data_IF_622558233952
#
_entry.id   IF_622558233952
#
_cell.length_a   1.000
_cell.length_b   1.000
_cell.length_c   1.000
_cell.angle_alpha   90.00
_cell.angle_beta   90.00
_cell.angle_gamma   90.00
#
_symmetry.space_group_name_H-M   'P 1'
#
loop_
_entity.id
_entity.type
_entity.pdbx_description
1 polymer ?
#
# COMPACT_ATOMS: atom_id res chain seq x y z
N UNK A 1 33.07 45.14 11.58
CA UNK A 1 31.48 45.83 11.30
C UNK A 1 30.79 44.86 11.34
N UNK A 2 31.44 44.06 10.09
CA UNK A 2 31.03 42.35 10.00
C UNK A 2 29.93 41.18 11.11
N UNK A 3 31.10 41.71 12.20
CA UNK A 3 31.21 40.74 13.12
C UNK A 3 29.82 41.48 13.84
N UNK A 4 29.23 42.42 14.04
CA UNK A 4 27.92 42.74 14.88
C UNK A 4 26.49 42.45 13.90
N UNK A 5 26.91 41.79 12.65
CA UNK A 5 25.42 42.03 12.07
C UNK A 5 24.87 39.90 12.10
N UNK A 6 25.93 39.36 12.38
CA UNK A 6 25.32 37.76 12.80
C UNK A 6 24.71 37.46 14.28
N UNK A 7 24.88 38.24 15.03
CA UNK A 7 24.24 38.07 16.04
C UNK A 7 22.64 38.32 16.56
N UNK A 8 22.88 39.29 15.39
CA UNK A 8 20.29 39.61 15.73
C UNK A 8 19.71 38.49 15.32
N UNK A 9 20.16 37.40 14.84
CA UNK A 9 19.21 36.30 13.74
C UNK A 9 18.85 34.97 14.49
N UNK A 10 19.80 34.64 15.55
CA UNK A 10 19.93 33.59 16.29
C UNK A 10 18.83 33.22 17.58
N UNK A 11 17.63 34.23 18.00
CA UNK A 11 17.10 33.43 18.71
C UNK A 11 15.21 32.87 18.01
N UNK A 12 15.13 32.56 17.45
CA UNK A 12 14.07 31.63 16.58
C UNK A 12 14.43 30.73 15.72
N UNK A 13 15.87 30.06 16.04
CA UNK A 13 15.95 28.61 15.76
C UNK A 13 16.36 27.57 16.65
N UNK A 14 15.42 27.46 17.55
CA UNK A 14 15.10 26.74 18.62
C UNK A 14 13.73 25.92 18.48
N UNK A 15 13.46 25.02 17.49
CA UNK A 15 11.95 24.51 17.77
C UNK A 15 11.49 23.99 16.41
N UNK A 16 13.04 23.69 15.26
CA UNK A 16 12.89 22.86 14.04
C UNK A 16 13.68 21.41 14.59
N UNK A 17 13.08 20.34 15.05
CA UNK A 17 13.37 19.20 14.74
C UNK A 17 13.29 18.89 13.57
N UNK A 18 14.07 18.38 12.84
CA UNK A 18 14.64 17.40 11.68
C UNK A 18 13.99 18.51 10.47
N UNK A 19 14.68 19.45 10.02
CA UNK A 19 14.76 19.88 8.77
C UNK A 19 15.92 19.24 8.13
N UNK A 20 15.42 18.02 6.95
CA UNK A 20 16.87 17.91 6.22
C UNK A 20 17.30 18.74 5.13
N UNK A 21 18.48 19.72 5.25
CA UNK A 21 18.49 20.54 3.89
C UNK A 21 19.36 19.90 3.15
N UNK A 22 19.15 19.22 2.13
CA UNK A 22 20.26 18.80 1.00
C UNK A 22 20.77 19.99 0.19
N UNK A 23 21.94 20.49 0.37
CA UNK A 23 22.91 21.45 -0.02
C UNK A 23 23.92 20.86 -1.46
N UNK A 24 23.24 21.17 -2.55
CA UNK A 24 23.66 20.80 -3.72
C UNK A 24 24.98 21.82 -4.48
N UNK A 25 26.28 21.72 -4.05
CA UNK A 25 26.87 22.69 -4.85
C UNK A 25 27.48 22.08 -5.70
N UNK A 26 26.96 23.29 -6.86
CA UNK A 26 27.84 23.21 -8.78
C UNK A 26 28.79 23.81 -8.24
N UNK A 27 30.32 24.03 -8.29
CA UNK A 27 31.08 24.86 -8.45
C UNK A 27 31.70 24.36 -9.81
N UNK A 28 31.36 25.53 -11.24
CA UNK A 28 32.65 25.32 -11.89
C UNK A 28 33.55 26.26 -12.43
N UNK A 29 34.50 26.75 -11.65
CA UNK A 29 35.73 27.52 -12.14
C UNK A 29 36.40 27.11 -13.75
N UNK A 30 35.88 28.10 -15.11
CA UNK A 30 36.59 27.46 -15.64
C UNK A 30 37.09 29.20 -16.22
N UNK A 31 38.14 29.53 -16.52
CA UNK A 31 39.01 31.35 -17.03
C UNK A 31 38.67 30.51 -18.47
N UNK A 32 37.86 30.94 -19.18
CA UNK A 32 38.08 30.98 -20.88
C UNK A 32 36.70 31.74 -21.29
N UNK A 33 36.39 33.04 -22.03
CA UNK A 33 35.82 33.85 -22.78
C UNK A 33 35.06 32.86 -23.45
N UNK A 34 33.39 32.36 -23.17
CA UNK A 34 32.14 32.26 -24.06
C UNK A 34 31.75 33.05 -24.73
N UNK A 35 31.51 32.03 -25.80
CA UNK A 35 30.22 32.98 -26.76
C UNK A 35 29.71 32.73 -26.26
N UNK A 36 28.24 33.89 -26.66
CA UNK A 36 26.62 34.14 -25.72
C UNK A 36 25.75 32.52 -26.20
N UNK A 37 25.74 31.37 -25.44
CA UNK A 37 25.08 30.42 -25.00
C UNK A 37 24.03 31.26 -24.73
N UNK A 38 22.61 30.79 -24.80
CA UNK A 38 21.14 31.31 -23.86
C UNK A 38 21.47 31.00 -22.78
N UNK A 39 21.34 31.96 -21.99
CA UNK A 39 21.09 32.08 -20.77
C UNK A 39 20.19 31.21 -20.27
N UNK A 40 20.35 30.50 -19.68
CA UNK A 40 19.18 29.09 -19.05
C UNK A 40 18.60 29.73 -18.24
N UNK A 41 17.58 30.25 -17.59
CA UNK A 41 16.70 30.59 -16.65
C UNK A 41 16.87 30.31 -15.22
N UNK A 42 16.94 28.45 -15.57
CA UNK A 42 16.75 27.76 -14.13
C UNK A 42 17.27 26.42 -14.93
N UNK A 43 18.59 25.83 -14.14
CA UNK A 43 19.05 24.51 -14.93
C UNK A 43 18.46 23.33 -14.53
N UNK A 44 17.80 24.10 -13.59
CA UNK A 44 16.80 22.89 -12.76
C UNK A 44 15.32 22.36 -13.12
N UNK A 45 14.66 21.19 -13.97
CA UNK A 45 13.54 21.03 -14.73
C UNK A 45 12.64 20.04 -13.47
N UNK A 46 13.21 19.71 -12.50
CA UNK A 46 13.04 18.63 -11.67
C UNK A 46 12.94 18.91 -9.84
N UNK A 47 11.99 18.62 -9.32
CA UNK A 47 12.71 18.58 -8.00
C UNK A 47 11.76 17.54 -7.42
N UNK A 48 12.45 16.59 -6.23
CA UNK A 48 11.81 15.40 -5.56
C UNK A 48 11.78 15.68 -3.96
N UNK A 49 10.91 15.42 -3.33
CA UNK A 49 10.72 15.75 -1.78
C UNK A 49 10.35 14.45 -1.07
N UNK A 50 10.71 14.02 0.06
CA UNK A 50 10.30 13.25 0.73
C UNK A 50 8.90 13.32 1.42
N UNK A 51 8.12 12.37 1.75
CA UNK A 51 6.72 12.72 2.21
C UNK A 51 6.99 13.89 3.58
N UNK A 52 7.91 14.03 4.01
CA UNK A 52 8.21 14.67 5.41
C UNK A 52 8.25 15.68 5.13
N UNK A 53 8.22 16.99 5.77
CA UNK A 53 8.39 18.39 5.26
C UNK A 53 9.61 18.41 4.62
N UNK A 54 10.17 18.90 3.62
CA UNK A 54 11.00 19.32 2.80
C UNK A 54 11.64 20.50 1.70
N UNK A 55 12.58 20.78 1.62
CA UNK A 55 12.87 22.66 1.08
C UNK A 55 14.58 22.22 0.46
N UNK A 56 14.43 22.54 -0.92
CA UNK A 56 15.42 22.58 -1.97
C UNK A 56 16.12 24.03 -2.10
N UNK A 57 16.85 24.55 -2.19
CA UNK A 57 17.59 26.12 -2.59
C UNK A 57 17.74 25.79 -4.07
N UNK A 58 16.58 26.98 -4.55
CA UNK A 58 17.08 26.75 -6.25
C UNK A 58 17.43 28.18 -6.31
N UNK A 59 18.39 28.54 -7.26
CA UNK A 59 18.80 29.84 -8.05
C UNK A 59 18.09 29.87 -9.83
N UNK A 60 17.50 31.21 -9.43
CA UNK A 60 17.28 32.15 -11.05
C UNK A 60 18.03 32.94 -11.69
N UNK A 61 18.56 32.61 -12.29
CA UNK A 61 19.62 33.53 -12.75
C UNK A 61 19.46 33.92 -14.52
N UNK A 62 18.68 35.12 -13.86
CA UNK A 62 18.46 35.77 -15.55
C UNK A 62 18.82 37.90 -14.98
N UNK A 63 18.77 37.90 -16.65
CA UNK A 63 19.25 39.93 -16.49
C UNK A 63 17.94 40.54 -16.37
N UNK A 64 16.55 39.66 -16.21
CA UNK A 64 15.50 40.60 -16.04
C UNK A 64 14.98 40.29 -14.79
N UNK A 65 13.81 41.11 -14.72
CA UNK A 65 12.75 40.89 -13.82
C UNK A 65 11.89 38.95 -13.62
N UNK A 66 12.01 38.73 -12.90
CA UNK A 66 10.83 37.24 -12.76
C UNK A 66 9.73 37.22 -11.81
N UNK A 67 8.60 36.10 -12.09
CA UNK A 67 8.19 36.11 -11.34
C UNK A 67 7.50 34.14 -10.94
N UNK A 68 7.04 33.67 -10.16
CA UNK A 68 6.53 32.25 -9.95
C UNK A 68 5.10 32.25 -9.98
N UNK A 69 4.20 31.23 -10.76
CA UNK A 69 2.73 30.85 -10.78
C UNK A 69 2.94 30.07 -10.48
N UNK A 70 1.97 29.26 -9.54
CA UNK A 70 2.03 27.96 -8.94
C UNK A 70 0.36 28.11 -8.68
N UNK A 71 -0.15 26.55 -8.39
CA UNK A 71 -1.65 26.40 -8.18
C UNK A 71 -1.81 25.64 -7.07
N UNK A 72 -0.59 24.93 -6.56
CA UNK A 72 -0.77 24.00 -5.50
C UNK A 72 -0.59 24.65 -3.97
N UNK A 73 -1.39 24.07 -3.38
CA UNK A 73 -1.87 24.79 -1.84
C UNK A 73 -0.44 24.13 -0.97
N UNK A 74 0.11 23.69 -1.33
CA UNK A 74 1.20 22.41 -0.67
C UNK A 74 2.96 22.95 -0.65
N UNK A 75 2.93 23.68 -1.85
CA UNK A 75 4.24 24.34 -2.29
C UNK A 75 4.43 25.82 -1.64
N UNK A 76 5.41 26.48 -1.42
CA UNK A 76 5.72 26.94 -0.26
C UNK A 76 7.28 27.75 -1.48
N UNK A 77 7.33 29.53 -1.37
CA UNK A 77 8.12 29.85 -1.88
C UNK A 77 8.85 31.29 -0.92
N UNK A 78 10.10 31.10 -0.44
CA UNK A 78 10.61 32.28 -0.09
C UNK A 78 10.17 33.61 -0.82
N UNK A 79 9.99 33.52 -2.00
CA UNK A 79 10.09 34.86 -2.87
C UNK A 79 9.12 34.71 -3.98
N UNK A 80 7.89 34.50 -4.72
CA UNK A 80 7.36 34.59 -5.91
C UNK A 80 7.83 35.51 -6.76
N UNK A 81 8.85 36.60 -6.88
CA UNK A 81 9.27 37.53 -7.52
C UNK A 81 10.94 37.96 -7.52
N UNK A 82 11.12 38.49 -8.29
CA UNK A 82 12.35 39.08 -7.86
C UNK A 82 13.34 39.49 -9.39
N UNK A 83 14.50 39.53 -9.40
CA UNK A 83 15.15 40.24 -10.16
C UNK A 83 16.59 39.86 -10.51
N UNK A 84 17.58 39.60 -11.67
CA UNK A 84 18.77 39.10 -11.33
C UNK A 84 18.54 37.81 -11.58
N UNK A 85 20.36 37.70 -10.39
CA UNK A 85 20.49 36.01 -9.62
C UNK A 85 19.71 36.15 -8.34
N UNK A 86 18.75 35.38 -8.30
CA UNK A 86 18.31 35.30 -6.42
C UNK A 86 18.44 33.91 -6.36
N UNK A 87 18.52 33.57 -5.09
CA UNK A 87 18.39 32.21 -4.88
C UNK A 87 17.51 32.18 -3.80
N UNK A 88 16.23 31.13 -3.75
CA UNK A 88 14.89 31.09 -3.25
C UNK A 88 14.87 29.43 -3.05
N UNK A 89 14.24 29.65 -1.62
CA UNK A 89 13.79 27.90 -0.83
C UNK A 89 12.35 27.70 -1.52
N UNK A 90 12.34 26.55 -2.02
CA UNK A 90 11.20 25.81 -2.50
C UNK A 90 10.68 25.01 -1.14
N UNK A 91 10.29 25.27 -0.99
CA UNK A 91 9.46 24.28 0.22
C UNK A 91 8.02 23.38 0.20
N UNK A 92 7.82 22.07 0.61
CA UNK A 92 6.90 21.35 0.47
C UNK A 92 6.32 21.11 1.97
N UNK A 93 4.98 21.02 2.11
CA UNK A 93 4.24 20.51 3.02
C UNK A 93 4.49 19.12 3.32
N UNK A 94 4.12 18.54 5.05
CA UNK A 94 4.25 17.23 5.48
C UNK A 94 3.18 16.48 4.16
N UNK A 95 2.97 15.32 3.32
CA UNK A 95 2.53 14.51 2.88
C UNK A 95 2.25 13.09 3.51
N UNK A 96 1.02 12.94 4.66
CA UNK A 96 0.65 11.78 4.75
C UNK A 96 0.00 11.19 3.68
N UNK A 97 -0.43 10.78 2.35
CA UNK A 97 -1.26 10.42 1.48
C UNK A 97 0.06 9.69 0.76
N UNK A 98 -0.81 9.84 -0.46
CA UNK A 98 -0.16 9.15 -1.71
C UNK A 98 1.11 10.10 -2.27
N UNK A 99 2.11 9.31 -3.01
CA UNK A 99 2.96 10.54 -3.78
C UNK A 99 2.00 11.48 -4.90
N UNK A 100 2.67 12.91 -4.71
CA UNK A 100 1.68 14.02 -5.12
C UNK A 100 2.55 14.96 -6.11
N UNK A 101 2.10 15.04 -7.51
CA UNK A 101 3.32 15.54 -8.60
C UNK A 101 2.56 17.05 -8.65
N UNK A 102 3.53 17.55 -9.05
CA UNK A 102 2.74 19.40 -9.58
C UNK A 102 4.03 19.84 -10.23
N UNK A 103 3.48 21.34 -10.64
CA UNK A 103 4.47 22.09 -11.57
C UNK A 103 4.61 23.36 -11.19
N UNK A 104 5.19 24.46 -11.06
CA UNK A 104 5.62 25.44 -11.16
C UNK A 104 6.18 26.20 -12.02
N UNK A 105 5.82 27.35 -12.83
CA UNK A 105 6.02 28.28 -13.69
C UNK A 105 7.22 29.45 -12.94
N UNK A 106 8.26 29.45 -13.73
CA UNK A 106 9.10 30.59 -13.78
C UNK A 106 8.92 31.29 -14.87
N UNK A 107 8.29 32.76 -14.75
CA UNK A 107 8.32 33.33 -15.70
C UNK A 107 9.16 34.86 -15.79
N UNK A 108 9.58 35.18 -16.94
CA UNK A 108 10.17 36.58 -17.38
C UNK A 108 9.74 37.49 -18.12
N UNK A 109 10.14 38.27 -18.63
CA UNK A 109 9.09 39.01 -19.99
C UNK A 109 9.60 38.47 -21.59
N UNK A 110 10.31 37.40 -21.69
CA UNK A 110 11.09 36.42 -22.72
C UNK A 110 11.08 35.10 -22.69
N UNK A 111 11.12 34.61 -21.75
CA UNK A 111 10.88 33.04 -20.98
C UNK A 111 10.21 32.95 -20.31
N UNK A 112 9.83 31.45 -20.51
CA UNK A 112 8.89 30.48 -19.40
C UNK A 112 9.30 29.07 -18.86
N UNK A 113 9.77 29.04 -18.19
CA UNK A 113 10.50 27.61 -17.73
C UNK A 113 9.62 27.43 -17.04
N UNK A 114 8.86 26.08 -16.73
CA UNK A 114 8.12 25.26 -16.39
C UNK A 114 9.30 24.37 -15.18
N UNK A 115 9.18 24.22 -13.98
CA UNK A 115 9.70 22.49 -13.27
C UNK A 115 8.26 22.09 -12.82
N UNK A 116 9.46 20.58 -12.54
CA UNK A 116 7.94 19.19 -12.26
C UNK A 116 8.58 19.18 -10.61
N UNK A 117 7.83 18.69 -9.77
CA UNK A 117 7.72 18.62 -8.60
C UNK A 117 7.22 17.33 -8.20
N UNK A 118 7.54 16.82 -7.62
CA UNK A 118 7.17 15.15 -7.07
C UNK A 118 7.69 15.56 -5.32
N UNK A 119 6.48 14.66 -4.74
CA UNK A 119 6.40 14.78 -3.76
C UNK A 119 6.38 13.13 -3.42
N UNK A 120 7.36 12.22 -2.47
CA UNK A 120 6.66 10.55 -2.20
C UNK A 120 5.87 10.75 -1.47
N UNK A 121 5.37 9.42 -1.38
CA UNK A 121 3.82 9.24 -0.42
C UNK A 121 4.44 9.12 1.08
N UNK A 122 3.69 8.97 2.06
CA UNK A 122 3.70 8.61 3.87
C UNK A 122 4.45 6.57 3.02
N UNK A 123 5.09 6.50 3.85
CA UNK A 123 5.43 4.90 4.06
C UNK A 123 4.16 4.31 4.90
N UNK A 124 3.08 5.15 5.65
CA UNK A 124 1.79 4.93 6.36
C UNK A 124 0.65 6.18 6.02
N UNK A 125 -0.13 5.73 5.69
CA UNK A 125 -1.71 5.99 5.37
C UNK A 125 -2.79 6.02 6.32
N UNK A 126 -2.87 6.88 6.71
CA UNK A 126 -4.50 6.40 7.96
C UNK A 126 -5.64 7.00 7.10
N UNK A 127 -6.45 6.01 7.28
CA UNK A 127 -7.57 6.13 6.97
C UNK A 127 -8.85 6.07 8.05
N UNK A 128 -9.54 7.05 8.29
CA UNK A 128 -10.76 7.58 9.45
C UNK A 128 -11.90 7.51 9.12
N UNK A 129 -12.68 6.41 9.35
CA UNK A 129 -14.47 6.35 8.91
C UNK A 129 -14.74 5.98 9.86
N UNK A 130 -15.40 6.97 10.48
CA UNK A 130 -17.00 6.83 11.40
C UNK A 130 -16.02 6.54 12.70
N UNK A 131 -15.24 6.71 13.20
CA UNK A 131 -14.51 6.67 14.26
C UNK A 131 -13.20 5.56 14.23
N UNK A 132 -13.06 4.29 13.42
CA UNK A 132 -12.29 3.55 12.83
C UNK A 132 -11.42 3.86 12.29
N UNK A 133 -10.39 2.86 12.34
CA UNK A 133 -9.01 3.40 11.87
C UNK A 133 -8.58 2.52 10.78
N UNK A 134 -8.16 2.19 9.41
CA UNK A 134 -7.59 1.40 8.85
C UNK A 134 -6.35 1.98 8.28
N UNK A 135 -5.24 1.14 9.00
CA UNK A 135 -3.90 1.51 8.47
C UNK A 135 -3.33 0.86 7.52
N UNK A 136 -3.33 1.83 6.28
CA UNK A 136 -2.08 1.26 5.16
C UNK A 136 -0.67 1.47 5.10
N UNK A 137 0.38 -0.33 4.81
CA UNK A 137 1.49 0.48 4.45
C UNK A 137 1.97 0.08 3.53
N UNK A 138 3.04 1.22 2.82
CA UNK A 138 3.85 1.22 1.61
C UNK A 138 4.70 0.14 1.14
N UNK A 139 3.97 -0.53 0.25
CA UNK A 139 5.12 -1.85 -0.41
C UNK A 139 5.64 -0.72 -1.55
N UNK A 140 6.81 -0.70 -1.33
CA UNK A 140 8.39 -0.56 -2.52
C UNK A 140 7.47 -1.68 -3.48
N UNK A 141 7.71 -0.83 -4.83
CA UNK A 141 7.81 -1.68 -6.11
C UNK A 141 8.76 -2.76 -6.07
N UNK A 142 9.56 -3.89 -6.45
CA UNK A 142 10.05 -4.62 -6.54
C UNK A 142 10.02 -6.08 -7.48
N UNK A 143 10.67 -7.32 -7.67
CA UNK A 143 10.82 -8.00 -8.53
C UNK A 143 11.00 -8.86 -7.46
N UNK A 144 9.88 -10.52 -7.71
CA UNK A 144 10.45 -11.53 -6.85
C UNK A 144 10.03 -12.46 -7.26
N UNK A 145 10.28 -13.88 -7.19
CA UNK A 145 9.51 -15.48 -7.75
C UNK A 145 8.36 -15.68 -6.94
N UNK A 146 7.21 -15.87 -7.68
CA UNK A 146 6.28 -16.20 -7.32
C UNK A 146 6.22 -17.50 -7.63
N UNK A 147 5.67 -18.65 -6.84
CA UNK A 147 5.81 -20.13 -6.95
C UNK A 147 5.74 -20.90 -5.53
N UNK A 148 5.13 -22.08 -5.80
CA UNK A 148 4.86 -22.95 -4.65
C UNK A 148 5.61 -24.15 -5.05
N UNK A 149 5.83 -25.18 -3.97
CA UNK A 149 6.26 -26.33 -3.60
C UNK A 149 5.35 -27.28 -4.25
N UNK A 150 4.28 -26.77 -4.79
CA UNK A 150 3.21 -27.93 -6.08
C UNK A 150 3.29 -27.42 -7.59
N UNK A 151 3.62 -26.10 -7.54
CA UNK A 151 3.73 -25.47 -8.93
C UNK A 151 5.54 -25.29 -8.92
N UNK A 152 6.50 -26.29 -10.03
CA UNK A 152 7.41 -26.16 -9.76
C UNK A 152 8.11 -24.61 -11.26
N UNK A 153 7.31 -23.95 -11.76
CA UNK A 153 7.10 -23.35 -12.44
C UNK A 153 7.09 -22.08 -11.94
N UNK A 154 8.53 -21.42 -10.65
CA UNK A 154 9.00 -20.48 -10.03
C UNK A 154 8.78 -19.44 -11.41
N UNK A 155 8.14 -18.07 -11.66
CA UNK A 155 9.07 -17.09 -12.05
C UNK A 155 8.59 -16.11 -11.57
N UNK A 156 9.36 -15.11 -12.21
CA UNK A 156 9.36 -13.57 -11.54
C UNK A 156 8.33 -12.61 -12.38
N UNK A 157 8.03 -12.13 -11.28
CA UNK A 157 7.06 -10.98 -10.96
C UNK A 157 7.60 -9.52 -10.32
N UNK A 158 7.49 -8.67 -11.17
CA UNK A 158 7.44 -7.17 -11.14
C UNK A 158 6.46 -6.49 -11.07
N UNK A 159 6.37 -5.89 -9.13
CA UNK A 159 5.33 -5.17 -8.92
C UNK A 159 5.48 -3.48 -9.02
N UNK A 160 4.65 -3.07 -9.41
CA UNK A 160 5.29 -1.31 -8.67
C UNK A 160 4.70 -1.28 -7.41
N UNK A 161 5.16 0.15 -7.08
CA UNK A 161 4.51 1.14 -6.01
C UNK A 161 2.85 0.60 -5.35
N UNK A 162 2.48 0.08 -4.31
CA UNK A 162 0.75 0.35 -3.85
C UNK A 162 0.76 0.40 -2.00
N UNK A 163 0.00 0.85 -1.90
CA UNK A 163 -0.71 0.75 -0.11
C UNK A 163 -1.40 -0.64 0.28
N UNK A 164 -1.50 -1.50 1.18
CA UNK A 164 -2.02 -2.42 1.63
C UNK A 164 -1.80 -2.36 3.07
N UNK A 165 -3.32 -3.39 2.79
CA UNK A 165 -4.12 -2.68 4.83
C UNK A 165 -2.91 -4.05 5.95
N UNK A 166 -2.67 -3.40 6.54
CA UNK A 166 -1.55 -3.49 7.81
C UNK A 166 -2.60 -4.43 8.52
N UNK A 167 -3.48 -4.96 8.45
CA UNK A 167 -4.02 -6.04 8.67
C UNK A 167 -5.67 -6.58 8.37
N UNK A 168 -6.01 -7.88 8.44
CA UNK A 168 -7.54 -8.08 7.54
C UNK A 168 -8.31 -6.52 8.25
N UNK A 169 -9.73 -6.63 7.43
CA UNK A 169 -10.61 -5.75 7.90
C UNK A 169 -10.85 -5.89 9.05
N UNK A 170 -11.17 -5.50 9.81
CA UNK A 170 -11.96 -5.84 11.44
C UNK A 170 -13.76 -5.65 10.82
N UNK A 171 -14.13 -6.75 12.14
CA UNK A 171 -15.61 -6.19 12.38
C UNK A 171 -16.39 -5.23 12.44
N UNK A 172 -15.60 -4.13 13.49
CA UNK A 172 -16.33 -2.89 13.19
C UNK A 172 -16.08 -2.04 12.34
N UNK A 173 -14.62 -2.08 11.80
CA UNK A 173 -14.38 -1.27 9.85
C UNK A 173 -15.90 -2.14 9.25
N UNK A 174 -15.76 -3.11 8.91
CA UNK A 174 -17.01 -3.46 8.10
C UNK A 174 -18.77 -3.05 8.25
N UNK A 175 -18.53 -3.07 9.78
CA UNK A 175 -20.17 -2.96 10.44
C UNK A 175 -20.40 -1.06 10.40
N UNK A 176 -19.33 -0.23 9.89
CA UNK A 176 -19.14 1.18 10.12
C UNK A 176 -19.51 1.43 9.12
N UNK A 177 -19.18 0.45 7.40
CA UNK A 177 -19.46 0.61 6.48
C UNK A 177 -21.03 0.24 6.04
N UNK A 178 -21.30 -1.05 5.92
CA UNK A 178 -22.23 -1.52 5.76
C UNK A 178 -23.82 -1.53 6.42
N UNK A 179 -23.52 -1.64 8.11
CA UNK A 179 -24.97 -1.42 8.93
C UNK A 179 -24.78 -2.57 9.85
N UNK A 180 -24.31 -3.76 9.52
CA UNK A 180 -24.48 -4.44 10.24
C UNK A 180 -23.21 -5.94 10.11
N UNK A 181 -23.27 -7.05 10.95
CA UNK A 181 -21.69 -7.93 10.76
C UNK A 181 -22.69 -9.04 9.83
N UNK A 182 -22.09 -9.40 8.93
CA UNK A 182 -22.27 -10.80 7.48
C UNK A 182 -23.34 -11.80 8.61
N UNK A 183 -22.63 -12.28 9.87
CA UNK A 183 -23.11 -13.42 10.44
C UNK A 183 -24.87 -12.65 11.73
N UNK A 184 -25.11 -11.72 11.64
CA UNK A 184 -25.63 -11.07 12.53
C UNK A 184 -27.17 -11.28 12.27
N UNK A 185 -27.28 -12.20 11.54
CA UNK A 185 -29.11 -12.29 11.23
C UNK A 185 -29.00 -13.86 11.05
N UNK A 186 -30.50 -14.52 11.08
CA UNK A 186 -30.72 -15.90 11.13
C UNK A 186 -31.00 -16.59 10.13
N UNK A 187 -30.21 -16.59 8.90
CA UNK A 187 -30.26 -16.61 7.75
C UNK A 187 -28.41 -17.23 7.19
N UNK A 188 -29.02 -18.39 7.29
CA UNK A 188 -27.92 -19.24 6.39
C UNK A 188 -26.72 -20.06 6.95
N UNK A 189 -26.76 -21.25 7.48
CA UNK A 189 -25.65 -22.40 7.66
C UNK A 189 -24.29 -21.94 8.01
N UNK A 190 -24.20 -21.19 9.02
CA UNK A 190 -22.82 -20.72 9.13
C UNK A 190 -22.98 -20.90 11.10
N UNK A 191 -22.44 -21.90 11.58
CA UNK A 191 -22.29 -22.09 12.97
C UNK A 191 -21.84 -20.57 13.91
N UNK A 192 -22.85 -19.88 14.03
CA UNK A 192 -22.30 -18.67 14.71
C UNK A 192 -21.85 -18.94 16.09
N UNK A 193 -20.42 -18.28 16.00
CA UNK A 193 -19.96 -18.63 17.84
C UNK A 193 -19.96 -17.40 18.21
N UNK A 194 -20.59 -17.13 19.47
CA UNK A 194 -21.28 -16.15 20.41
C UNK A 194 -19.69 -15.12 20.35
N UNK A 195 -18.64 -15.56 20.09
CA UNK A 195 -16.99 -14.74 20.00
C UNK A 195 -16.77 -13.98 18.75
N UNK A 196 -17.94 -14.68 18.09
CA UNK A 196 -17.69 -13.75 16.81
C UNK A 196 -17.53 -12.36 16.47
N UNK A 197 -18.19 -11.75 16.91
CA UNK A 197 -18.72 -9.85 17.09
C UNK A 197 -17.65 -9.17 17.51
N UNK A 198 -16.33 -9.74 18.20
CA UNK A 198 -15.96 -8.77 18.66
C UNK A 198 -15.18 -7.85 17.71
N UNK A 199 -15.44 -6.36 18.16
CA UNK A 199 -15.23 -5.21 16.93
C UNK A 199 -13.64 -5.25 16.14
N UNK A 200 -12.44 -6.18 16.88
CA UNK A 200 -11.21 -6.30 16.63
C UNK A 200 -10.91 -7.46 16.12
N UNK A 201 -11.89 -8.20 15.99
CA UNK A 201 -11.49 -9.08 15.14
C UNK A 201 -11.47 -9.20 13.32
N UNK A 202 -10.94 -9.73 12.78
CA UNK A 202 -11.12 -9.87 11.38
C UNK A 202 -12.53 -10.24 10.80
N UNK A 203 -13.42 -9.79 9.91
CA UNK A 203 -14.38 -10.08 9.39
C UNK A 203 -14.35 -11.30 8.36
N UNK A 204 -14.56 -12.10 8.78
CA UNK A 204 -15.14 -13.57 7.85
C UNK A 204 -16.71 -13.73 7.44
N UNK A 205 -16.80 -14.85 6.77
CA UNK A 205 -18.16 -15.33 6.23
C UNK A 205 -18.69 -14.64 5.45
N UNK A 206 -17.29 -13.46 4.49
CA UNK A 206 -18.32 -12.68 3.76
C UNK A 206 -16.99 -13.15 2.33
N UNK A 207 -18.48 -13.37 1.12
CA UNK A 207 -18.08 -13.99 -0.12
C UNK A 207 -17.13 -12.81 -0.92
N UNK A 208 -16.57 -12.91 -2.02
CA UNK A 208 -16.17 -12.41 -3.01
C UNK A 208 -16.84 -11.44 -3.56
N UNK A 209 -17.83 -11.83 -4.20
CA UNK A 209 -18.82 -11.07 -4.08
C UNK A 209 -19.83 -10.23 -3.40
N UNK A 210 -19.71 -10.38 -2.08
CA UNK A 210 -20.44 -9.26 -1.65
C UNK A 210 -19.10 -8.57 -0.68
N UNK A 211 -17.69 -8.26 -1.10
CA UNK A 211 -17.05 -7.53 -1.10
C UNK A 211 -17.20 -6.53 -2.21
N UNK A 212 -17.32 -7.05 -3.60
CA UNK A 212 -17.68 -6.52 -5.13
C UNK A 212 -18.85 -5.76 -5.00
N UNK A 213 -20.17 -5.99 -4.70
CA UNK A 213 -21.33 -5.57 -4.73
C UNK A 213 -21.72 -5.05 -3.66
N UNK A 214 -21.50 -5.12 -2.87
CA UNK A 214 -21.75 -4.03 -1.54
C UNK A 214 -20.93 -3.63 -0.76
N UNK A 215 -19.50 -4.01 0.06
CA UNK A 215 -18.84 -2.95 0.82
C UNK A 215 -17.77 -2.02 -0.08
N UNK A 216 -17.04 -2.44 -1.30
CA UNK A 216 -16.32 -1.84 -1.93
C UNK A 216 -17.41 -0.42 -2.14
N UNK A 217 -18.29 -0.66 -2.91
CA UNK A 217 -19.38 0.61 -3.60
C UNK A 217 -19.70 1.36 -2.41
N UNK A 218 -19.88 1.04 -1.37
CA UNK A 218 -20.43 1.51 0.40
C UNK A 218 -19.15 2.11 0.67
N UNK A 219 -18.20 2.08 0.36
CA UNK A 219 -16.79 1.94 1.24
C UNK A 219 -16.27 3.67 -0.21
N UNK A 220 -16.67 3.26 -1.16
CA UNK A 220 -16.31 4.29 -2.18
C UNK A 220 -17.06 5.94 -2.08
N UNK A 221 -18.81 5.42 -1.71
CA UNK A 221 -19.43 6.51 -1.59
C UNK A 221 -18.74 7.43 0.01
N UNK A 222 -18.53 7.29 0.80
CA UNK A 222 -17.87 7.52 2.46
C UNK A 222 -16.22 8.38 2.13
N UNK A 223 -15.31 7.99 0.78
CA UNK A 223 -14.17 8.27 0.68
C UNK A 223 -13.95 8.69 -0.79
N UNK A 224 -12.91 9.43 -1.17
CA UNK A 224 -12.67 10.27 -2.15
C UNK A 224 -11.06 9.20 -3.15
N UNK A 225 -10.89 7.81 -2.40
CA UNK A 225 -10.17 6.55 -2.19
C UNK A 225 -10.71 5.69 -3.10
N UNK A 226 -10.00 5.21 -3.90
CA UNK A 226 -10.54 3.52 -5.04
C UNK A 226 -9.44 2.75 -3.53
N UNK A 227 -10.28 1.94 -3.26
CA UNK A 227 -10.12 0.55 -2.64
C UNK A 227 -9.86 -0.49 -4.11
N UNK A 228 -9.85 -1.76 -3.74
CA UNK A 228 -10.13 -3.39 -4.37
C UNK A 228 -9.20 -4.16 -3.26
N UNK A 229 -9.19 -5.23 -3.65
CA UNK A 229 -8.63 -6.79 -3.11
C UNK A 229 -7.42 -6.52 -3.44
N UNK A 230 -6.37 -7.35 -3.19
CA UNK A 230 -4.78 -7.23 -3.41
C UNK A 230 -5.10 -8.23 -4.71
N UNK A 231 -3.84 -8.21 -5.60
CA UNK A 231 -3.63 -9.42 -6.23
C UNK A 231 -2.98 -10.41 -5.86
N UNK A 232 -3.04 -11.47 -6.54
CA UNK A 232 -2.64 -13.07 -5.81
C UNK A 232 -0.49 -12.60 -5.52
N UNK A 233 -0.28 -11.89 -6.74
CA UNK A 233 0.79 -11.44 -6.88
C UNK A 233 1.58 -10.38 -5.47
N UNK A 234 0.63 -9.24 -5.50
CA UNK A 234 0.92 -8.02 -4.65
C UNK A 234 0.77 -8.67 -3.35
N UNK A 235 -0.46 -9.69 -2.72
CA UNK A 235 -0.44 -10.53 -1.12
C UNK A 235 1.02 -11.38 -1.50
N UNK A 236 0.65 -12.24 -2.03
CA UNK A 236 2.39 -12.87 -1.36
C UNK A 236 3.96 -12.16 -1.32
N UNK A 237 3.83 -11.12 -2.52
CA UNK A 237 5.19 -10.03 -2.09
C UNK A 237 4.54 -9.35 -0.94
N UNK A 238 3.77 -8.69 -0.18
CA UNK A 238 3.38 -8.17 0.57
C UNK A 238 3.83 -9.31 1.61
N UNK A 239 3.29 -10.27 1.96
CA UNK A 239 3.47 -11.67 3.05
C UNK A 239 4.94 -11.95 2.88
N UNK A 240 5.70 -11.50 2.26
CA UNK A 240 7.08 -12.45 2.01
C UNK A 240 8.15 -11.35 2.96
N UNK A 241 7.48 -9.87 2.98
CA UNK A 241 8.08 -8.82 3.40
C UNK A 241 8.32 -7.79 2.08
N UNK A 242 7.91 -8.07 1.22
CA UNK A 242 8.44 -7.10 -0.17
C UNK A 242 9.79 -7.15 -0.28
N UNK A 243 10.69 -5.66 -0.51
CA UNK A 243 11.85 -5.67 -1.08
C UNK A 243 12.45 -6.06 0.79
N UNK A 244 12.45 -6.29 1.52
CA UNK A 244 12.75 -6.80 3.02
C UNK A 244 12.73 -8.36 3.35
N UNK A 245 11.99 -8.85 2.41
CA UNK A 245 12.22 -10.29 2.87
C UNK A 245 13.32 -10.98 3.54
N UNK A 246 13.15 -11.64 4.64
CA UNK A 246 13.71 -12.61 4.97
C UNK A 246 14.21 -14.19 4.40
N UNK A 247 13.35 -14.47 3.58
CA UNK A 247 13.25 -15.85 3.08
C UNK A 247 12.44 -16.66 4.01
N UNK A 248 11.59 -15.87 4.60
CA UNK A 248 10.91 -16.90 5.90
C UNK A 248 9.55 -17.81 5.48
N UNK A 249 9.44 -18.97 6.02
CA UNK A 249 8.54 -19.89 5.19
C UNK A 249 7.14 -19.32 5.84
N UNK A 250 6.95 -18.57 7.38
CA UNK A 250 5.53 -17.87 7.26
C UNK A 250 5.65 -16.29 7.73
N UNK A 251 5.27 -15.61 7.56
CA UNK A 251 5.13 -14.24 6.96
C UNK A 251 5.90 -13.16 8.23
N UNK A 252 7.23 -12.65 8.42
CA UNK A 252 7.89 -12.49 9.46
C UNK A 252 8.42 -13.67 10.60
N UNK A 253 8.30 -15.18 10.09
CA UNK A 253 9.18 -15.61 10.99
C UNK A 253 9.15 -17.19 10.65
N UNK A 254 10.12 -18.16 10.99
CA UNK A 254 10.24 -19.73 10.46
C UNK A 254 8.89 -20.30 11.57
N UNK A 255 8.57 -19.62 12.55
CA UNK A 255 7.84 -20.04 13.61
C UNK A 255 6.48 -19.64 13.64
N UNK A 256 5.87 -20.38 13.49
CA UNK A 256 3.95 -19.78 13.24
C UNK A 256 3.79 -19.05 14.41
N UNK A 257 3.89 -19.99 15.46
CA UNK A 257 3.64 -19.31 16.79
C UNK A 257 3.79 -17.86 17.33
N UNK A 258 5.24 -17.42 16.68
CA UNK A 258 5.20 -15.95 16.71
C UNK A 258 4.35 -15.06 15.49
N UNK A 259 3.92 -15.66 14.88
CA UNK A 259 3.15 -14.23 13.84
C UNK A 259 2.30 -14.88 13.11
N UNK A 260 1.27 -16.39 13.67
CA UNK A 260 0.03 -16.44 13.04
C UNK A 260 -0.40 -17.52 13.80
N UNK A 261 -2.12 -17.55 13.76
CA UNK A 261 -2.83 -18.41 14.32
C UNK A 261 -3.58 -19.43 13.31
N UNK A 262 -3.31 -20.86 13.96
CA UNK A 262 -3.66 -21.99 13.14
C UNK A 262 -5.04 -22.69 13.78
N UNK A 263 -5.38 -23.40 13.60
CA UNK A 263 -6.31 -24.44 14.22
C UNK A 263 -5.20 -25.51 16.11
N UNK A 264 -4.15 -25.57 15.61
CA UNK A 264 -2.97 -25.49 16.98
C UNK A 264 -3.24 -24.72 18.25
N UNK A 265 -3.18 -23.58 17.57
CA UNK A 265 -2.99 -22.01 18.40
C UNK A 265 -3.83 -21.11 18.79
N UNK A 266 -5.24 -21.46 17.82
CA UNK A 266 -6.19 -20.51 17.86
C UNK A 266 -7.30 -20.94 18.66
N UNK A 267 -7.53 -22.88 19.33
CA UNK A 267 -8.38 -23.44 19.47
C UNK A 267 -9.49 -22.86 19.19
N UNK A 268 -9.44 -22.65 17.41
CA UNK A 268 -10.61 -22.92 16.71
C UNK A 268 -11.55 -21.51 16.39
N UNK A 269 -10.77 -20.25 17.40
CA UNK A 269 -11.36 -19.36 17.95
C UNK A 269 -10.41 -17.83 16.97
N UNK A 270 -11.42 -17.18 16.52
CA UNK A 270 -10.78 -15.71 15.55
C UNK A 270 -9.58 -15.05 17.14
N UNK A 271 -8.97 -14.42 16.50
CA UNK A 271 -8.13 -13.51 17.11
C UNK A 271 -8.09 -12.16 17.27
N UNK A 272 -7.87 -11.29 17.83
CA UNK A 272 -7.92 -9.82 17.72
C UNK A 272 -6.44 -9.78 16.42
N UNK A 273 -6.94 -8.49 15.68
CA UNK A 273 -5.66 -8.36 14.56
C UNK A 273 -4.68 -8.20 15.51
N UNK A 274 -3.45 -7.96 14.61
CA UNK A 274 -2.58 -7.35 15.34
C UNK A 274 -1.75 -7.57 16.94
N UNK A 275 -2.08 -9.04 17.18
CA UNK A 275 -1.61 -9.47 18.19
C UNK A 275 -0.48 -9.94 18.38
N UNK A 276 -0.01 -10.56 17.13
CA UNK A 276 1.69 -10.99 16.94
C UNK A 276 2.19 -10.36 16.58
N UNK A 277 3.65 -11.11 16.36
CA UNK A 277 4.76 -10.31 15.51
C UNK A 277 4.76 -10.01 14.00
N UNK A 278 4.55 -8.79 13.40
CA UNK A 278 4.76 -8.64 12.04
C UNK A 278 5.70 -9.14 11.15
N UNK A 279 5.44 -8.93 9.93
CA UNK A 279 6.86 -9.25 8.93
C UNK A 279 7.62 -8.06 8.93
N UNK A 280 8.57 -7.68 7.90
CA UNK A 280 9.56 -6.78 8.03
C UNK A 280 8.78 -5.80 7.27
N UNK A 281 7.78 -5.27 6.94
CA UNK A 281 7.23 -4.44 6.69
C UNK A 281 6.00 -4.13 7.73
N UNK A 282 6.01 -4.59 8.40
CA UNK A 282 4.90 -4.35 9.97
C UNK A 282 3.75 -4.57 9.24
N UNK A 283 3.74 -6.27 8.46
CA UNK A 283 2.07 -6.78 8.13
C UNK A 283 1.91 -7.39 8.99
N UNK A 284 0.39 -7.79 9.77
CA UNK A 284 -0.23 -8.67 10.47
C UNK A 284 -0.55 -9.54 10.09
N UNK A 285 -1.01 -10.50 10.73
CA UNK A 285 -1.65 -11.95 10.45
C UNK A 285 -1.78 -12.06 8.74
N UNK A 286 -0.66 -12.06 8.16
CA UNK A 286 -0.88 -12.85 6.71
C UNK A 286 -0.07 -14.34 7.01
N UNK A 287 -0.34 -14.82 7.80
CA UNK A 287 -0.16 -16.35 8.37
C UNK A 287 -1.24 -16.65 9.38
N UNK A 288 -2.59 -17.30 8.85
CA UNK A 288 -3.77 -17.67 9.80
C UNK A 288 -4.74 -16.57 10.36
N UNK A 289 -5.07 -16.32 11.30
CA UNK A 289 -6.39 -15.86 11.72
C UNK A 289 -7.39 -15.85 10.58
N UNK A 290 -7.58 -15.52 9.88
CA UNK A 290 -8.59 -15.34 8.67
C UNK A 290 -7.48 -15.43 7.02
N UNK A 291 -8.10 -16.52 6.40
CA UNK A 291 -7.84 -16.75 4.97
C UNK A 291 -7.92 -15.27 4.41
N UNK A 292 -7.52 -15.05 3.28
CA UNK A 292 -8.06 -13.70 2.46
C UNK A 292 -7.73 -13.87 1.11
N UNK A 293 -9.40 -13.31 0.50
CA UNK A 293 -9.76 -13.43 -0.98
C UNK A 293 -8.39 -12.50 -1.65
N UNK A 294 -8.09 -12.69 -2.85
CA UNK A 294 -7.22 -11.64 -3.88
C UNK A 294 -8.37 -11.87 -4.85
N UNK A 295 -8.25 -10.36 -5.76
CA UNK A 295 -9.17 -10.55 -7.33
C UNK A 295 -9.11 -11.25 -8.20
N UNK A 296 -7.80 -12.17 -7.88
CA UNK A 296 -7.08 -13.13 -9.09
C UNK A 296 -8.55 -14.66 -9.31
N UNK A 297 -9.04 -14.62 -10.45
CA UNK A 297 -9.02 -16.01 -10.86
C UNK A 297 -8.05 -16.86 -10.36
N UNK A 298 -8.38 -17.95 -9.78
CA UNK A 298 -7.66 -19.30 -9.74
C UNK A 298 -7.50 -20.23 -10.59
N UNK A 299 -6.40 -20.93 -10.90
CA UNK A 299 -6.07 -21.68 -12.13
C UNK A 299 -4.57 -22.36 -11.34
N UNK A 300 -4.85 -23.53 -11.86
CA UNK A 300 -3.62 -24.73 -11.17
C UNK A 300 -2.40 -24.07 -11.78
N UNK A 301 -2.39 -23.77 -12.86
CA UNK A 301 -0.74 -23.16 -13.04
C UNK A 301 -0.97 -21.88 -13.71
N UNK A 302 0.45 -20.95 -12.97
CA UNK A 302 0.29 -19.83 -13.25
C UNK A 302 1.08 -19.49 -14.74
N UNK A 303 0.46 -18.31 -15.59
CA UNK A 303 1.00 -18.07 -17.18
C UNK A 303 2.27 -17.83 -17.07
N UNK A 304 3.11 -18.50 -17.07
CA UNK A 304 4.76 -18.08 -16.96
C UNK A 304 4.87 -16.94 -17.98
N UNK A 305 4.43 -16.79 -19.13
CA UNK A 305 4.69 -16.16 -21.03
C UNK A 305 4.47 -15.11 -21.17
N UNK A 306 3.00 -14.82 -20.18
CA UNK A 306 2.36 -13.74 -20.39
C UNK A 306 2.03 -12.83 -18.74
N UNK A 307 2.19 -11.78 -18.56
CA UNK A 307 2.10 -11.15 -17.08
C UNK A 307 2.86 -11.47 -16.16
N UNK A 308 4.21 -10.65 -16.43
CA UNK A 308 5.29 -10.23 -15.63
C UNK A 308 5.30 -9.20 -14.82
N UNK A 309 4.30 -8.47 -14.79
CA UNK A 309 4.48 -6.71 -14.10
C UNK A 309 3.13 -6.52 -13.82
N UNK A 310 3.12 -6.56 -12.84
CA UNK A 310 1.48 -6.48 -12.39
C UNK A 310 0.61 -6.87 -12.24
N UNK A 311 0.66 -8.85 -12.27
CA UNK A 311 -0.11 -9.68 -12.62
C UNK A 311 -1.30 -9.62 -11.81
N UNK A 312 -2.37 -9.91 -12.78
CA UNK A 312 -3.72 -9.69 -12.30
C UNK A 312 -4.73 -10.90 -12.70
N UNK A 313 -3.91 -12.04 -12.65
CA UNK A 313 -4.20 -13.24 -12.97
C UNK A 313 -5.10 -13.66 -14.25
N UNK A 314 -5.68 -15.07 -14.65
CA UNK A 314 -6.70 -15.02 -15.60
C UNK A 314 -7.62 -13.94 -16.17
N UNK A 315 -8.62 -14.08 -16.97
CA UNK A 315 -9.35 -12.90 -17.40
C UNK A 315 -10.53 -13.42 -16.80
N UNK A 316 -10.62 -15.14 -16.81
CA UNK A 316 -11.95 -15.49 -16.12
C UNK A 316 -11.81 -17.06 -15.54
N UNK A 317 -12.66 -17.45 -14.66
CA UNK A 317 -12.36 -18.92 -13.48
C UNK A 317 -13.68 -19.01 -13.00
N UNK A 318 -13.65 -20.08 -12.45
CA UNK A 318 -14.64 -20.72 -11.24
C UNK A 318 -14.21 -20.48 -9.77
N UNK A 319 -13.49 -20.17 -9.73
CA UNK A 319 -12.52 -19.99 -8.27
C UNK A 319 -11.87 -18.70 -7.83
N UNK A 320 -11.93 -18.03 -6.87
CA UNK A 320 -11.20 -16.71 -6.35
C UNK A 320 -9.82 -17.43 -5.65
N UNK A 321 -8.63 -16.66 -5.45
CA UNK A 321 -7.12 -17.04 -5.66
C UNK A 321 -7.61 -16.75 -3.12
N UNK A 322 -7.39 -17.57 -2.91
CA UNK A 322 -7.57 -17.50 -1.15
C UNK A 322 -6.01 -17.63 -0.67
N UNK A 323 -5.55 -16.58 0.07
CA UNK A 323 -4.01 -16.91 0.63
C UNK A 323 -4.32 -16.64 2.45
N UNK A 324 -3.05 -17.12 2.65
CA UNK A 324 -2.86 -16.85 4.43
C UNK A 324 -3.20 -17.86 5.13
N UNK A 325 -4.18 -18.96 4.76
CA UNK A 325 -4.79 -19.74 5.87
C UNK A 325 -5.41 -19.31 6.62
N UNK A 326 -6.12 -19.88 7.69
CA UNK A 326 -6.95 -19.40 8.76
C UNK A 326 -6.73 -19.97 10.25
N UNK A 327 -7.49 -19.67 11.14
CA UNK A 327 -7.69 -20.38 12.57
C UNK A 327 -8.08 -21.94 12.90
N UNK A 328 -8.53 -22.71 11.44
CA UNK A 328 -9.28 -23.63 11.24
C UNK A 328 -7.81 -24.28 10.04
N UNK A 329 -6.50 -23.78 9.87
CA UNK A 329 -6.14 -24.72 9.30
C UNK A 329 -4.77 -25.21 9.96
N UNK A 330 -4.81 -26.48 9.82
CA UNK A 330 -4.21 -27.85 10.25
C UNK A 330 -2.60 -28.35 9.61
N UNK A 331 -1.73 -28.64 9.91
CA UNK A 331 -0.61 -28.92 9.47
C UNK A 331 -0.84 -30.32 8.99
N UNK A 332 -0.46 -30.27 7.34
CA UNK A 332 -0.59 -31.38 6.53
C UNK A 332 0.69 -32.21 6.67
N UNK A 333 0.73 -33.32 5.85
CA UNK A 333 1.79 -34.44 6.05
C UNK A 333 3.08 -33.38 5.28
N UNK A 334 4.32 -33.99 6.01
CA UNK A 334 5.72 -33.39 4.61
C UNK A 334 5.72 -31.84 4.87
N UNK A 335 5.57 -30.75 6.25
CA UNK A 335 5.75 -29.99 6.47
C UNK A 335 5.08 -29.00 5.61
N UNK A 336 4.14 -28.90 4.62
CA UNK A 336 2.86 -28.52 3.94
C UNK A 336 1.89 -28.22 4.74
N UNK A 337 1.88 -26.35 5.37
CA UNK A 337 1.11 -25.59 6.25
C UNK A 337 -0.09 -24.71 5.28
N UNK A 338 -0.89 -24.73 5.32
CA UNK A 338 -1.74 -23.76 4.53
C UNK A 338 -1.51 -22.13 4.65
N UNK A 339 -0.80 -21.84 6.17
CA UNK A 339 -0.70 -20.69 6.50
C UNK A 339 0.76 -20.05 6.22
N UNK A 340 1.91 -21.23 5.04
CA UNK A 340 2.95 -20.94 4.52
C UNK A 340 2.35 -19.80 3.61
N UNK A 341 3.51 -18.45 3.85
CA UNK A 341 3.33 -17.26 2.93
C UNK A 341 3.17 -17.28 1.51
N UNK A 342 3.70 -18.48 0.96
CA UNK A 342 3.57 -19.15 -0.51
C UNK A 342 2.64 -20.25 -0.79
N UNK A 343 1.62 -20.28 0.05
CA UNK A 343 0.79 -21.39 -0.36
C UNK A 343 -0.82 -20.79 -0.44
N UNK A 344 -1.03 -21.56 -1.39
CA UNK A 344 -2.57 -20.97 -1.93
C UNK A 344 -3.26 -21.38 -1.79
N UNK A 345 -4.87 -20.99 -1.98
CA UNK A 345 -5.94 -22.00 -1.78
C UNK A 345 -6.94 -20.99 -3.23
N UNK A 346 -7.82 -21.74 -2.78
CA UNK A 346 -9.33 -21.14 -3.67
C UNK A 346 -10.93 -21.54 -3.19
N UNK A 347 -11.78 -20.49 -3.36
CA UNK A 347 -13.00 -21.22 -3.20
C UNK A 347 -13.81 -20.14 -4.16
N UNK A 348 -15.41 -20.63 -4.30
CA UNK A 348 -15.97 -20.33 -5.30
C UNK A 348 -16.84 -18.73 -4.72
N UNK A 349 -16.42 -17.88 -5.52
CA UNK A 349 -16.95 -16.81 -5.42
C UNK A 349 -17.94 -16.09 -4.65
N UNK A 350 -19.14 -17.15 -4.85
CA UNK A 350 -20.29 -16.81 -3.51
C UNK A 350 -20.06 -17.56 -2.40
N UNK A 351 -19.08 -17.50 -2.04
CA UNK A 351 -18.83 -18.23 -0.70
C UNK A 351 -19.36 -20.12 -0.26
N UNK A 352 -20.22 -20.16 -1.65
CA UNK A 352 -20.87 -21.68 -1.58
C UNK A 352 -20.70 -22.52 -2.61
N UNK A 353 -19.88 -23.80 -2.06
CA UNK A 353 -19.57 -24.59 -2.94
C UNK A 353 -20.30 -26.20 -2.95
N UNK A 354 -20.17 -27.02 -3.68
CA UNK A 354 -20.86 -28.08 -3.61
C UNK A 354 -20.17 -29.31 -3.26
N UNK A 355 -20.81 -30.13 -2.13
CA UNK A 355 -19.90 -31.03 -1.15
C UNK A 355 -18.91 -31.58 -2.26
N UNK A 356 -18.88 -32.30 -3.14
CA UNK A 356 -18.47 -33.37 -4.03
C UNK A 356 -17.69 -32.31 -5.46
N UNK A 357 -17.54 -31.24 -4.92
CA UNK A 357 -16.59 -30.55 -5.70
C UNK A 357 -17.20 -29.52 -7.14
N UNK A 358 -18.14 -29.17 -6.91
CA UNK A 358 -19.38 -28.86 -8.28
C UNK A 358 -19.26 -29.54 -9.38
N UNK A 359 -19.97 -30.58 -8.94
CA UNK A 359 -19.51 -31.27 -10.18
C UNK A 359 -21.15 -31.25 -11.21
N UNK A 360 -21.90 -30.19 -10.87
CA UNK A 360 -23.17 -30.46 -11.39
C UNK A 360 -24.31 -30.94 -11.60
N UNK A 361 -23.96 -31.95 -10.32
CA UNK A 361 -25.15 -33.57 -9.80
C UNK A 361 -26.44 -32.31 -9.33
N UNK A 362 -27.31 -32.83 -9.68
CA UNK A 362 -28.86 -32.38 -9.22
C UNK A 362 -29.00 -32.20 -7.85
N UNK A 363 -28.73 -33.54 -7.21
CA UNK A 363 -28.43 -33.63 -5.64
C UNK A 363 -27.79 -33.22 -4.74
N UNK A 364 -26.65 -32.21 -5.80
CA UNK A 364 -24.78 -32.54 -4.45
C UNK A 364 -25.56 -31.38 -3.88
N UNK A 365 -25.13 -31.66 -2.50
CA UNK A 365 -25.66 -30.26 -1.70
C UNK A 365 -24.61 -29.62 -1.52
N UNK A 366 -25.00 -28.41 -1.42
CA UNK A 366 -23.84 -27.08 -1.19
C UNK A 366 -24.09 -26.73 0.12
N UNK A 367 -22.36 -26.51 0.47
CA UNK A 367 -22.08 -26.09 1.88
C UNK A 367 -21.40 -24.69 1.76
N UNK A 368 -21.28 -24.09 2.65
CA UNK A 368 -21.19 -22.47 2.73
C UNK A 368 -19.52 -23.00 3.33
N UNK A 369 -18.53 -22.55 2.56
CA UNK A 369 -17.29 -22.54 2.74
C UNK A 369 -16.02 -21.47 3.09
N UNK A 370 -17.04 -20.19 3.17
CA UNK A 370 -16.11 -19.36 3.14
C UNK A 370 -16.21 -18.43 5.03
N UNK A 371 -16.54 -19.71 5.77
CA UNK A 371 -16.80 -19.27 7.52
C UNK A 371 -15.22 -18.58 7.62
N UNK A 372 -14.26 -19.10 7.57
CA UNK A 372 -12.95 -18.14 7.85
C UNK A 372 -11.65 -17.77 6.88
N UNK A 373 -13.07 -17.10 5.74
CA UNK A 373 -12.70 -16.17 4.30
C UNK A 373 -12.65 -14.94 5.13
N UNK A 374 -11.76 -13.89 5.37
CA UNK A 374 -11.92 -12.57 5.18
C UNK A 374 -11.66 -11.89 4.29
N UNK A 375 -10.65 -10.54 4.47
CA UNK A 375 -10.08 -9.69 3.29
C UNK A 375 -9.24 -8.74 3.81
N UNK A 376 -7.86 -8.53 3.52
CA UNK A 376 -7.26 -6.83 3.99
C UNK A 376 -7.42 -5.99 2.03
N UNK A 377 -7.15 -4.55 2.35
CA UNK A 377 -7.74 -3.97 1.60
C UNK A 377 -5.88 -3.48 0.93
N UNK A 378 -6.01 -3.27 -0.74
CA UNK A 378 -5.29 -2.58 -1.34
C UNK A 378 -5.83 -0.94 -1.65
N UNK A 379 -5.51 0.04 -1.32
CA UNK A 379 -5.51 1.40 -1.75
C UNK A 379 -4.53 1.98 -2.85
N UNK A 380 -5.68 2.20 -3.66
CA UNK A 380 -5.35 2.64 -5.09
C UNK A 380 -5.15 4.54 -5.44
N UNK A 381 -4.30 5.04 -5.83
CA UNK A 381 -4.26 6.41 -5.92
C UNK A 381 -5.21 6.89 -6.98
#
# INVERSE_FOLDING_TARGET
MLQRYLDTYWVNLLLLKSVVISVLFISSCSTEEPTPKPSTLCNISEISFESEQSAMLITVNTKESWSIEHLSNWIDFTATTGRGKTSLLVGATKNDGFGRIDSFLIKTAKQTHKIYIEQKGAAIVHLDILSHTLVFVKVEGGTFKIGNYQNPHEHDVSLTEYYIGQTEVTNAFWEAIVGSLPYSNENKNYPYTMDDDNPDFPVTAVSWNDIHTTFLPLLHTKTSHTFRLPTEAEWEFAALGGNKSKGYTFSGSNILDVVGWDASYANDTKQAVAQLEPNEINLYDMSGNAAEWCSDWYSDWYNTTEDTTNPTGPVSGTYKVIRGGSIASEAGILDFHPCHAKQRSYAHPSGFQGAWGDTGHPDEPVIYKCNEIGFRLVLVR
#
